data_IF_439559420147
#
_entry.id   IF_439559420147
#
_cell.length_a   1.000
_cell.length_b   1.000
_cell.length_c   1.000
_cell.angle_alpha   90.00
_cell.angle_beta   90.00
_cell.angle_gamma   90.00
#
_symmetry.space_group_name_H-M   'P 1'
#
loop_
_entity.id
_entity.type
_entity.pdbx_description
1 polymer ?
#
# COMPACT_ATOMS: atom_id res chain seq x y z
N UNK A 1 -2.49 16.87 -15.33
CA UNK A 1 -2.51 16.99 -13.61
C UNK A 1 -0.66 16.79 -13.35
N UNK A 2 -0.30 17.55 -12.99
CA UNK A 2 0.85 17.45 -12.24
C UNK A 2 0.80 17.58 -10.61
N UNK A 3 0.70 16.02 -10.31
CA UNK A 3 0.65 16.06 -8.89
C UNK A 3 2.06 15.95 -8.24
N UNK A 4 2.84 15.86 -7.08
CA UNK A 4 3.61 15.79 -6.36
C UNK A 4 4.85 14.94 -6.87
N UNK A 5 5.65 14.89 -7.94
CA UNK A 5 6.86 14.20 -8.12
C UNK A 5 7.50 13.26 -7.25
N UNK A 6 7.78 13.73 -6.29
CA UNK A 6 8.55 13.19 -5.05
C UNK A 6 7.36 12.53 -4.46
N UNK A 7 6.36 12.86 -3.87
CA UNK A 7 5.10 11.50 -3.58
C UNK A 7 4.65 10.83 -4.10
N UNK A 8 4.86 11.13 -5.79
CA UNK A 8 4.56 10.13 -6.87
C UNK A 8 5.55 8.84 -6.54
N UNK A 9 6.96 9.15 -6.33
CA UNK A 9 8.15 8.36 -6.43
C UNK A 9 8.07 7.64 -4.80
N UNK A 10 7.67 7.77 -3.53
CA UNK A 10 7.94 7.74 -2.69
C UNK A 10 6.84 6.71 -2.67
N UNK A 11 5.29 7.21 -3.27
CA UNK A 11 3.95 5.56 -3.10
C UNK A 11 4.49 4.26 -3.97
N UNK A 12 5.42 5.05 -5.18
CA UNK A 12 6.20 3.89 -5.90
C UNK A 12 7.00 2.95 -5.20
N UNK A 13 7.79 3.14 -4.01
CA UNK A 13 8.56 2.75 -3.50
C UNK A 13 8.21 2.17 -2.28
N UNK A 14 6.83 2.65 -1.48
CA UNK A 14 6.55 2.06 -0.35
C UNK A 14 5.62 0.93 -0.95
N UNK A 15 4.76 1.05 -2.50
CA UNK A 15 4.07 -0.26 -2.59
C UNK A 15 5.27 -1.66 -3.04
N UNK A 16 5.97 -0.79 -3.51
CA UNK A 16 7.52 -1.63 -3.82
C UNK A 16 8.04 -2.63 -2.42
N UNK A 17 7.80 -2.03 -1.67
CA UNK A 17 8.69 -2.29 -0.42
C UNK A 17 7.47 -3.25 0.15
N UNK A 18 5.94 -2.94 0.47
CA UNK A 18 4.82 -3.82 1.00
C UNK A 18 4.99 -4.94 0.11
N UNK A 19 5.29 -5.37 -1.22
CA UNK A 19 5.42 -6.72 -1.99
C UNK A 19 6.55 -7.59 -0.86
N UNK A 20 7.78 -6.78 -0.78
CA UNK A 20 8.91 -7.40 -0.25
C UNK A 20 8.98 -7.75 1.40
N UNK A 21 8.08 -7.00 1.94
CA UNK A 21 7.90 -7.15 2.95
C UNK A 21 7.12 -8.64 3.38
N UNK A 22 5.73 -8.63 2.41
CA UNK A 22 4.55 -9.76 2.67
C UNK A 22 5.32 -10.87 1.77
N UNK A 23 6.55 -10.55 1.14
CA UNK A 23 7.42 -12.12 0.94
C UNK A 23 8.14 -12.93 2.12
N UNK A 24 8.94 -11.94 2.64
CA UNK A 24 9.73 -12.41 4.05
C UNK A 24 9.00 -12.49 5.28
N UNK A 25 7.36 -12.27 4.85
CA UNK A 25 6.49 -11.95 6.20
C UNK A 25 6.71 -11.86 7.66
N UNK A 26 7.14 -10.52 7.13
CA UNK A 26 7.05 -9.65 8.16
C UNK A 26 5.63 -9.16 9.29
N UNK A 27 5.85 -8.99 10.33
CA UNK A 27 4.44 -8.94 11.34
C UNK A 27 3.84 -8.01 10.84
N UNK A 28 2.73 -7.80 11.11
CA UNK A 28 1.23 -7.12 10.81
C UNK A 28 1.25 -5.19 10.83
N UNK A 29 2.54 -5.28 12.37
CA UNK A 29 2.31 -3.82 12.51
C UNK A 29 3.47 -3.12 11.57
N UNK A 30 4.41 -3.38 10.93
CA UNK A 30 5.55 -3.45 9.92
C UNK A 30 4.46 -2.95 8.76
N UNK A 31 3.81 -4.07 8.49
CA UNK A 31 3.18 -3.67 7.51
C UNK A 31 1.92 -2.71 7.00
N UNK A 32 1.12 -2.55 8.29
CA UNK A 32 0.29 -1.49 8.50
C UNK A 32 0.69 -0.41 8.62
N UNK A 33 2.64 0.00 9.63
CA UNK A 33 2.45 1.59 9.08
C UNK A 33 3.14 1.84 7.59
N UNK A 34 3.86 0.56 7.08
CA UNK A 34 4.05 0.82 5.37
C UNK A 34 2.98 1.43 4.78
N UNK A 35 1.74 0.59 4.81
CA UNK A 35 0.79 1.16 3.87
C UNK A 35 -0.33 2.19 4.06
N UNK A 36 0.41 2.81 5.94
CA UNK A 36 -0.16 3.89 6.08
C UNK A 36 0.58 5.12 5.45
N UNK A 37 1.83 5.13 5.63
CA UNK A 37 2.68 5.60 4.63
C UNK A 37 2.70 5.70 3.30
N UNK A 38 1.93 4.31 2.68
CA UNK A 38 1.62 4.63 1.42
C UNK A 38 0.35 5.09 1.21
N UNK A 39 -0.15 5.05 2.03
CA UNK A 39 -2.18 6.14 1.41
C UNK A 39 -1.51 7.60 2.24
N UNK A 40 -0.51 7.73 3.07
CA UNK A 40 -0.55 9.29 3.24
C UNK A 40 0.25 10.08 1.41
N UNK A 41 1.10 9.17 0.86
CA UNK A 41 1.83 9.14 -0.18
C UNK A 41 0.61 9.89 -1.59
N UNK A 42 -0.09 8.66 -1.13
CA UNK A 42 -1.36 8.90 -1.99
C UNK A 42 -2.27 9.66 -1.87
N UNK A 43 -2.87 10.48 -1.15
CA UNK A 43 -3.26 11.02 -0.64
C UNK A 43 -2.60 12.96 -1.50
N UNK A 44 -1.34 12.58 -0.90
CA UNK A 44 -0.40 14.06 -1.51
C UNK A 44 -0.51 13.89 -3.05
N UNK A 45 -0.23 12.91 -3.87
CA UNK A 45 -0.24 12.41 -4.57
C UNK A 45 -1.54 12.92 -5.77
N UNK A 46 -2.69 11.86 -5.21
CA UNK A 46 -3.57 12.25 -6.14
C UNK A 46 -4.90 12.62 -5.61
N UNK A 47 -4.74 12.99 -4.15
CA UNK A 47 -5.85 13.75 -3.14
C UNK A 47 -7.03 12.64 -2.71
N UNK A 48 -7.68 13.08 -1.68
CA UNK A 48 -8.40 12.12 -0.59
C UNK A 48 -9.59 11.63 -1.72
N UNK A 49 -10.21 11.88 -2.31
CA UNK A 49 -11.31 11.51 -3.38
C UNK A 49 -10.99 10.64 -4.57
N UNK A 50 -9.72 10.27 -5.46
CA UNK A 50 -8.86 9.44 -6.14
C UNK A 50 -9.47 8.27 -5.86
N UNK A 51 -9.54 7.09 -6.78
CA UNK A 51 -9.64 5.72 -6.81
C UNK A 51 -8.92 5.04 -5.67
N UNK A 52 -7.49 5.22 -6.37
CA UNK A 52 -6.48 4.45 -5.77
C UNK A 52 -6.22 5.07 -4.02
N UNK A 53 -6.64 6.19 -3.89
CA UNK A 53 -6.40 6.80 -2.46
C UNK A 53 -7.84 6.10 -1.42
N UNK A 54 -8.94 6.12 -2.32
CA UNK A 54 -10.26 5.35 -1.56
C UNK A 54 -10.06 3.73 -1.07
N UNK A 55 -9.25 3.37 -2.33
CA UNK A 55 -8.80 1.70 -2.41
C UNK A 55 -7.97 1.34 -1.59
N UNK A 56 -7.12 2.32 -0.89
CA UNK A 56 -5.78 2.15 -0.15
C UNK A 56 -6.14 2.18 1.21
N UNK A 57 -7.21 2.96 1.63
CA UNK A 57 -8.27 3.78 2.47
C UNK A 57 -8.82 2.38 3.06
N UNK A 58 -9.80 1.57 2.48
CA UNK A 58 -10.34 0.98 2.51
C UNK A 58 -9.52 -0.12 3.21
N UNK A 59 -8.75 -0.55 2.24
CA UNK A 59 -7.54 -1.86 2.48
C UNK A 59 -6.63 -1.71 4.05
N UNK A 60 -6.88 -0.33 4.74
CA UNK A 60 -5.70 -0.46 5.31
C UNK A 60 -6.57 -0.38 6.81
N UNK A 61 -7.66 0.05 6.24
CA UNK A 61 -8.81 0.59 7.14
C UNK A 61 -9.33 -1.04 7.77
N UNK A 62 -9.35 -2.23 7.02
CA UNK A 62 -9.61 -3.54 6.97
C UNK A 62 -8.50 -4.56 7.31
N UNK A 63 -7.66 -3.99 7.07
CA UNK A 63 -6.65 -4.83 7.93
C UNK A 63 -6.14 -4.54 8.96
N UNK A 64 -5.76 -3.00 9.63
CA UNK A 64 -6.05 -2.21 10.63
C UNK A 64 -6.94 -3.27 11.70
N UNK A 65 -8.15 -3.06 11.54
CA UNK A 65 -9.33 -3.46 12.83
C UNK A 65 -9.20 -5.17 12.69
N UNK A 66 -8.27 -5.90 11.83
CA UNK A 66 -8.01 -7.60 12.25
C UNK A 66 -6.90 -7.93 13.10
N UNK A 67 -5.86 -6.90 12.91
CA UNK A 67 -4.47 -6.98 13.10
C UNK A 67 -4.22 -6.28 13.99
N UNK A 68 -4.99 -4.64 14.98
CA UNK A 68 -4.36 -3.64 15.48
C UNK A 68 -4.23 -4.60 17.32
N UNK A 69 -4.59 -5.50 17.69
CA UNK A 69 -4.28 -6.84 18.50
C UNK A 69 -3.59 -7.76 18.27
N UNK A 70 -3.44 -7.94 17.41
CA UNK A 70 -2.06 -8.90 16.95
C UNK A 70 -1.14 -8.63 16.23
N UNK A 71 -0.56 -7.59 17.06
CA UNK A 71 1.08 -6.97 16.86
C UNK A 71 1.90 -8.34 17.08
N UNK A 72 2.81 -7.75 16.20
CA UNK A 72 4.20 -8.99 15.92
C UNK A 72 3.94 -10.18 15.30
N UNK A 73 2.63 -10.59 14.83
CA UNK A 73 2.33 -11.66 13.88
C UNK A 73 2.01 -11.02 12.67
N UNK A 74 2.77 -11.93 11.73
CA UNK A 74 2.45 -11.66 10.05
C UNK A 74 1.20 -11.70 10.01
N UNK A 75 0.95 -11.50 8.99
CA UNK A 75 -0.38 -11.26 8.21
C UNK A 75 -0.94 -12.83 7.49
N UNK A 76 -1.97 -12.95 7.69
CA UNK A 76 -2.45 -14.52 7.80
C UNK A 76 -2.53 -14.59 6.25
N UNK A 77 -1.97 -15.88 5.33
CA UNK A 77 -1.25 -16.34 4.33
C UNK A 77 -2.70 -15.94 3.14
N UNK A 78 -3.71 -15.91 3.68
CA UNK A 78 -5.24 -14.90 2.42
C UNK A 78 -4.74 -13.91 2.57
N UNK A 79 -5.14 -12.96 3.63
CA UNK A 79 -4.59 -11.57 3.83
C UNK A 79 -3.16 -10.86 2.98
N UNK A 80 -1.84 -11.92 3.34
CA UNK A 80 -1.01 -11.61 2.33
C UNK A 80 -1.04 -11.52 1.09
N UNK A 81 -1.78 -12.71 0.88
CA UNK A 81 -1.54 -12.65 -0.98
C UNK A 81 -2.79 -11.74 -1.24
N UNK A 82 -4.27 -11.59 -0.72
CA UNK A 82 -4.59 -10.57 -1.33
C UNK A 82 -4.35 -9.07 -1.29
N UNK A 83 -3.16 -8.55 -0.35
CA UNK A 83 -2.71 -7.35 -0.35
C UNK A 83 -1.72 -7.73 -1.20
N UNK A 84 -1.03 -8.67 -1.39
CA UNK A 84 0.13 -8.64 -2.62
C UNK A 84 -0.87 -8.26 -3.82
N UNK A 85 -1.57 -8.95 -4.17
CA UNK A 85 -2.42 -9.00 -5.30
C UNK A 85 -2.90 -7.41 -5.69
N UNK A 86 -3.21 -6.86 -5.02
CA UNK A 86 -4.14 -5.18 -4.82
C UNK A 86 -3.15 -4.76 -5.31
N UNK A 87 -2.18 -4.47 -4.37
CA UNK A 87 -0.49 -3.66 -4.70
C UNK A 87 0.01 -4.01 -6.20
N UNK A 88 -0.43 -5.04 -6.75
CA UNK A 88 0.34 -5.68 -7.99
C UNK A 88 -0.43 -4.09 -9.06
N UNK A 89 -2.04 -5.05 -8.70
CA UNK A 89 -3.02 -4.09 -9.44
C UNK A 89 -2.48 -2.71 -9.44
N UNK A 90 -2.43 -2.06 -8.56
CA UNK A 90 -1.95 -0.41 -8.47
C UNK A 90 -0.44 -0.13 -8.86
N UNK A 91 0.25 -0.87 -9.16
CA UNK A 91 1.46 -0.89 -10.01
C UNK A 91 1.28 -0.95 -11.19
N UNK A 92 0.94 -1.86 -11.77
CA UNK A 92 0.20 -1.73 -13.01
C UNK A 92 -0.55 -0.77 -13.21
N UNK A 93 -1.71 -0.24 -12.92
CA UNK A 93 -2.56 0.57 -13.09
C UNK A 93 -2.13 1.77 -13.43
N UNK A 94 -1.64 2.25 -12.40
CA UNK A 94 -0.84 3.85 -12.56
C UNK A 94 0.35 4.03 -12.42
N UNK A 95 1.50 2.76 -12.73
CA UNK A 95 2.91 3.40 -12.86
C UNK A 95 3.57 2.63 -14.15
N UNK A 96 2.51 1.13 -14.74
CA UNK A 96 3.04 0.93 -15.78
C UNK A 96 2.67 1.32 -17.50
N UNK A 97 2.54 2.81 -17.32
CA UNK A 97 2.64 3.19 -18.37
C UNK A 97 3.15 5.02 -18.29
N UNK A 98 4.16 4.80 -18.10
CA UNK A 98 5.66 5.77 -18.40
C UNK A 98 6.66 5.14 -18.72
N UNK A 99 7.27 5.02 -20.09
CA UNK A 99 8.43 4.54 -20.52
C UNK A 99 9.28 6.67 -20.48
N UNK A 100 9.84 6.69 -19.66
CA UNK A 100 10.94 7.76 -20.31
C UNK A 100 11.86 7.06 -21.45
#
# INVERSE_FOLDING_TARGET
MRGNPVAYRNLYHHLTELLSYLEISLDSEFILEELDAALYESRTTFGKRHALTLQMQEQFSDLYRRYIDRKAEPLDKNDSRQLKFKIQEWLIKFYRKHPY
#
